data_IF_030198886235
#
_entry.id   IF_030198886235
#
_cell.length_a   1.000
_cell.length_b   1.000
_cell.length_c   1.000
_cell.angle_alpha   90.00
_cell.angle_beta   90.00
_cell.angle_gamma   90.00
#
_symmetry.space_group_name_H-M   'P 1'
#
loop_
_entity.id
_entity.type
_entity.pdbx_description
1 polymer ?
#
# COMPACT_ATOMS: atom_id res chain seq x y z
N UNK A 1 20.80 -31.64 23.62
CA UNK A 1 20.52 -31.37 21.97
C UNK A 1 21.12 -31.03 21.11
N UNK A 2 21.78 -30.85 20.58
CA UNK A 2 22.29 -30.02 18.82
C UNK A 2 21.99 -28.91 19.01
N UNK A 3 23.60 -28.27 19.46
CA UNK A 3 24.69 -26.80 19.52
C UNK A 3 24.99 -27.01 17.96
N UNK A 4 24.12 -26.50 16.76
CA UNK A 4 24.62 -26.85 15.46
C UNK A 4 24.39 -25.67 14.16
N UNK A 5 24.68 -24.62 14.60
CA UNK A 5 24.80 -23.51 14.22
C UNK A 5 26.06 -22.87 13.22
N UNK A 6 26.63 -22.21 15.04
CA UNK A 6 27.93 -21.51 15.08
C UNK A 6 29.02 -22.10 14.54
N UNK A 7 28.94 -22.75 13.26
CA UNK A 7 30.16 -24.03 12.58
C UNK A 7 30.75 -23.25 10.94
N UNK A 8 28.99 -22.97 10.40
CA UNK A 8 29.16 -22.70 8.71
C UNK A 8 29.38 -20.77 8.16
N UNK A 9 30.14 -20.61 9.07
CA UNK A 9 30.36 -19.30 8.64
C UNK A 9 32.31 -18.81 8.27
N UNK A 10 33.38 -20.03 8.41
CA UNK A 10 34.34 -19.93 8.37
C UNK A 10 35.09 -20.33 6.77
N UNK A 11 34.54 -21.31 5.93
CA UNK A 11 35.31 -21.63 5.03
C UNK A 11 34.52 -20.72 3.54
N UNK A 12 34.76 -19.68 3.21
CA UNK A 12 34.59 -19.00 2.23
C UNK A 12 35.58 -18.08 1.28
N UNK A 13 36.35 -17.80 1.84
CA UNK A 13 37.63 -16.80 1.97
C UNK A 13 39.36 -17.00 2.13
N UNK A 14 39.82 -18.09 1.55
CA UNK A 14 41.33 -18.28 1.34
C UNK A 14 41.42 -18.81 -0.25
N UNK A 15 41.94 -18.21 -0.94
CA UNK A 15 43.94 -18.20 -1.15
C UNK A 15 43.83 -17.51 -3.03
N UNK A 16 44.85 -16.95 -2.73
CA UNK A 16 45.31 -15.85 -3.57
C UNK A 16 46.96 -16.25 -4.99
N UNK A 17 46.51 -15.94 -6.04
CA UNK A 17 47.28 -16.21 -6.91
C UNK A 17 48.60 -16.93 -6.56
N UNK A 18 48.90 -17.46 -7.95
CA UNK A 18 50.23 -17.71 -9.05
C UNK A 18 50.32 -18.32 -10.24
N UNK A 19 51.24 -18.29 -11.19
CA UNK A 19 51.24 -18.86 -12.56
C UNK A 19 52.83 -19.11 -12.35
N UNK A 20 53.45 -20.13 -13.83
CA UNK A 20 53.48 -20.12 -15.32
C UNK A 20 52.39 -20.98 -15.59
N UNK A 21 52.45 -21.85 -16.73
CA UNK A 21 53.18 -22.17 -17.79
C UNK A 21 52.71 -22.46 -18.71
N UNK A 22 52.93 -22.54 -20.26
CA UNK A 22 52.54 -23.33 -21.22
C UNK A 22 53.05 -24.49 -21.45
N UNK A 23 52.95 -25.28 -22.60
CA UNK A 23 51.82 -25.22 -24.34
C UNK A 23 50.85 -26.46 -24.17
N UNK A 24 50.57 -26.74 -25.14
CA UNK A 24 50.34 -25.98 -26.85
C UNK A 24 48.49 -25.71 -27.36
N UNK A 25 48.24 -25.92 -28.60
CA UNK A 25 47.12 -24.95 -29.00
C UNK A 25 46.50 -25.56 -29.79
N UNK A 26 44.94 -25.45 -29.33
CA UNK A 26 43.42 -26.60 -30.08
C UNK A 26 42.00 -25.97 -29.75
N UNK A 27 41.12 -26.17 -30.44
CA UNK A 27 41.19 -26.20 -32.16
C UNK A 27 39.40 -25.32 -32.35
N UNK A 28 39.54 -24.42 -33.35
CA UNK A 28 38.41 -23.73 -34.39
C UNK A 28 37.09 -24.05 -34.03
N UNK A 29 36.40 -22.88 -33.89
CA UNK A 29 35.10 -22.65 -33.96
C UNK A 29 33.80 -23.46 -33.40
N UNK A 30 32.43 -22.44 -33.01
CA UNK A 30 32.44 -21.05 -32.97
C UNK A 30 30.74 -20.94 -31.97
N UNK A 31 31.11 -19.59 -31.39
CA UNK A 31 29.84 -19.43 -30.92
C UNK A 31 28.52 -19.71 -31.46
N UNK A 32 27.19 -19.62 -31.18
CA UNK A 32 26.66 -18.08 -30.56
C UNK A 32 25.73 -18.27 -30.08
N UNK A 33 25.18 -16.88 -29.84
CA UNK A 33 24.25 -16.37 -28.48
C UNK A 33 23.72 -16.77 -27.41
N UNK A 34 24.31 -15.74 -26.06
CA UNK A 34 23.58 -15.20 -24.96
C UNK A 34 22.15 -15.19 -24.89
N UNK A 35 21.68 -15.78 -23.69
CA UNK A 35 19.79 -15.62 -23.41
C UNK A 35 20.18 -14.19 -22.20
N UNK A 36 20.18 -13.40 -22.35
CA UNK A 36 19.95 -12.00 -21.56
C UNK A 36 19.11 -12.29 -20.61
N UNK A 37 19.28 -13.16 -19.57
CA UNK A 37 18.19 -13.12 -18.25
C UNK A 37 17.87 -11.77 -17.91
N UNK A 38 16.96 -10.72 -18.13
CA UNK A 38 17.16 -9.04 -17.37
C UNK A 38 16.75 -8.90 -16.20
N UNK A 39 17.74 -9.43 -15.42
CA UNK A 39 17.74 -9.13 -13.73
C UNK A 39 18.02 -7.84 -13.50
N UNK A 40 16.08 -7.52 -13.45
CA UNK A 40 16.42 -5.91 -12.92
C UNK A 40 17.25 -5.23 -11.58
N UNK A 41 18.10 -4.20 -11.78
CA UNK A 41 19.11 -3.60 -10.84
C UNK A 41 18.23 -3.93 -9.19
N UNK A 42 18.64 -4.75 -8.19
CA UNK A 42 18.46 -4.51 -6.59
C UNK A 42 18.86 -3.06 -6.25
N UNK A 43 18.22 -1.67 -6.65
CA UNK A 43 18.44 -0.95 -6.18
C UNK A 43 18.68 -0.50 -4.26
N UNK A 44 19.81 -0.67 -3.51
CA UNK A 44 20.63 -0.88 -2.16
C UNK A 44 20.02 0.47 -1.40
N UNK A 45 18.83 0.05 -1.05
CA UNK A 45 18.25 1.25 -0.47
C UNK A 45 17.22 0.94 0.80
N UNK A 46 15.83 0.50 -0.15
CA UNK A 46 14.31 -0.10 0.72
C UNK A 46 14.11 -1.24 1.25
N UNK A 47 14.41 -0.19 2.58
CA UNK A 47 13.68 -1.37 4.14
C UNK A 47 12.32 -2.44 3.49
N UNK A 48 12.92 -3.52 3.62
CA UNK A 48 11.68 -4.51 3.54
C UNK A 48 10.47 -4.56 4.59
N UNK A 49 9.48 -4.13 4.24
CA UNK A 49 8.72 -4.16 5.43
C UNK A 49 7.91 -5.69 6.07
N UNK A 50 8.73 -5.65 7.14
CA UNK A 50 8.37 -7.16 8.19
C UNK A 50 7.44 -7.86 7.80
N UNK A 51 8.11 -8.99 7.39
CA UNK A 51 6.80 -10.71 7.25
C UNK A 51 7.05 -10.18 5.76
N UNK A 52 6.96 -9.85 4.94
CA UNK A 52 6.37 -9.12 3.42
C UNK A 52 8.12 -10.04 2.47
N UNK A 53 7.91 -9.98 1.81
CA UNK A 53 8.95 -10.55 0.13
C UNK A 53 9.54 -9.99 -0.57
N UNK A 54 8.87 -8.94 -0.83
CA UNK A 54 8.95 -7.98 -1.69
C UNK A 54 8.64 -6.29 -0.77
N UNK A 55 9.30 -5.67 -1.27
CA UNK A 55 8.97 -4.27 -0.87
C UNK A 55 7.78 -3.61 -1.25
N UNK A 56 7.11 -2.65 -0.26
CA UNK A 56 6.03 -1.06 -0.74
C UNK A 56 7.29 -0.26 -0.61
N UNK A 57 7.69 -0.05 -1.95
CA UNK A 57 8.10 1.47 -2.12
C UNK A 57 7.23 2.00 -2.01
N UNK A 58 7.26 3.47 -1.82
CA UNK A 58 5.94 4.23 -1.57
C UNK A 58 5.54 5.17 -2.50
N UNK A 59 6.62 5.20 -3.39
CA UNK A 59 6.42 6.24 -4.76
C UNK A 59 5.61 5.58 -5.78
N UNK A 60 6.34 3.99 -5.51
CA UNK A 60 6.16 2.58 -6.71
C UNK A 60 4.96 2.00 -6.39
N UNK A 61 4.24 2.51 -5.42
CA UNK A 61 2.92 1.70 -4.55
C UNK A 61 1.91 2.77 -5.06
N UNK A 62 2.22 3.89 -4.73
CA UNK A 62 1.18 4.82 -5.30
C UNK A 62 1.15 4.99 -7.29
N UNK A 63 2.30 4.84 -7.75
CA UNK A 63 2.45 4.75 -9.03
C UNK A 63 1.87 3.42 -9.70
N UNK A 64 1.74 2.47 -8.86
CA UNK A 64 0.87 1.44 -9.14
C UNK A 64 -0.39 1.13 -9.05
N UNK A 65 -0.90 1.33 -7.97
CA UNK A 65 -2.30 1.85 -7.50
C UNK A 65 -3.24 3.15 -8.07
N UNK A 66 -2.12 4.34 -8.78
CA UNK A 66 -3.06 4.69 -9.92
C UNK A 66 -3.62 4.31 -11.48
N UNK A 67 -2.73 2.97 -11.43
CA UNK A 67 -2.67 2.29 -12.64
C UNK A 67 -3.62 0.88 -12.51
N UNK A 68 -3.76 0.47 -11.21
CA UNK A 68 -4.61 -0.34 -10.98
C UNK A 68 -4.27 -1.57 -10.67
N UNK A 69 -2.69 -1.93 -10.50
CA UNK A 69 -1.51 -2.68 -10.54
C UNK A 69 -0.84 -3.04 -9.50
N UNK A 70 -1.71 -2.73 -8.54
CA UNK A 70 -0.93 -2.45 -6.72
C UNK A 70 -0.28 -4.22 -6.47
N UNK A 71 -0.97 -5.09 -6.93
CA UNK A 71 -0.40 -6.50 -6.37
C UNK A 71 0.21 -7.23 -7.54
N UNK A 72 0.10 -6.61 -8.85
CA UNK A 72 1.69 -7.30 -9.96
C UNK A 72 2.49 -7.13 -9.20
N UNK A 73 3.48 -8.29 -10.03
CA UNK A 73 4.59 -8.56 -9.60
C UNK A 73 4.97 -8.67 -7.96
N UNK A 74 4.17 -9.10 -7.18
CA UNK A 74 4.22 -9.79 -6.16
C UNK A 74 3.78 -11.07 -6.10
N UNK A 75 5.14 -11.59 -4.96
CA UNK A 75 4.74 -13.04 -4.54
C UNK A 75 3.16 -13.61 -4.27
N UNK A 76 2.44 -14.36 -4.16
CA UNK A 76 1.48 -15.39 -3.96
C UNK A 76 1.08 -14.68 -2.46
N UNK A 77 1.99 -15.16 -1.65
CA UNK A 77 1.91 -15.33 -0.25
C UNK A 77 1.90 -13.75 0.46
N UNK A 78 2.77 -12.83 -0.65
CA UNK A 78 2.46 -11.26 -0.07
C UNK A 78 1.21 -10.78 -0.41
N UNK A 79 0.55 -11.10 -1.31
CA UNK A 79 -0.85 -10.46 -1.67
C UNK A 79 -2.27 -11.10 -1.06
N UNK A 80 -1.98 -12.27 -0.44
CA UNK A 80 -2.36 -13.05 0.24
C UNK A 80 -2.87 -12.07 1.68
N UNK A 81 -1.34 -11.92 2.41
CA UNK A 81 -1.48 -11.01 3.88
C UNK A 81 -2.07 -9.79 3.44
N UNK A 82 -1.98 -9.21 2.45
CA UNK A 82 -2.15 -7.87 1.98
C UNK A 82 -3.44 -7.65 1.97
N UNK A 83 -3.93 -8.48 1.15
CA UNK A 83 -5.53 -8.64 0.64
C UNK A 83 -6.49 -8.71 1.93
N UNK A 84 -5.98 -9.38 2.91
CA UNK A 84 -6.24 -9.84 4.48
C UNK A 84 -6.52 -8.51 5.07
N UNK A 85 -5.45 -7.58 5.04
CA UNK A 85 -4.98 -6.70 5.90
C UNK A 85 -5.62 -5.58 5.20
N UNK A 86 -5.81 -5.24 4.08
CA UNK A 86 -6.76 -4.66 3.25
C UNK A 86 -8.05 -4.56 3.87
N UNK A 87 -8.45 -5.56 3.71
CA UNK A 87 -10.22 -5.98 4.31
C UNK A 87 -10.36 -5.37 6.01
N UNK A 88 -9.27 -6.09 6.63
CA UNK A 88 -9.26 -6.17 8.29
C UNK A 88 -9.14 -4.56 8.57
N UNK A 89 -8.46 -3.58 7.90
CA UNK A 89 -8.56 -2.43 7.85
C UNK A 89 -9.54 -1.69 7.46
N UNK A 90 -10.17 -2.20 6.63
CA UNK A 90 -11.14 -1.11 6.16
C UNK A 90 -12.47 -1.64 6.95
N UNK A 91 -12.44 -2.53 7.86
CA UNK A 91 -13.53 -2.54 8.72
C UNK A 91 -13.03 -1.78 9.86
N UNK A 92 -12.42 -1.74 10.36
CA UNK A 92 -11.49 -0.94 11.75
C UNK A 92 -12.00 0.49 11.17
N UNK A 93 -11.36 0.76 9.99
CA UNK A 93 -11.84 2.17 9.73
C UNK A 93 -13.29 2.26 9.67
N UNK A 94 -14.07 2.09 8.66
CA UNK A 94 -15.74 1.73 8.79
C UNK A 94 -16.21 1.98 10.28
N UNK A 95 -15.80 1.38 11.27
CA UNK A 95 -16.62 1.27 12.17
C UNK A 95 -15.90 2.63 13.59
N UNK A 96 -14.79 2.88 13.23
CA UNK A 96 -14.02 3.86 14.00
C UNK A 96 -14.47 5.19 13.07
N UNK A 97 -14.25 5.41 11.83
CA UNK A 97 -15.15 6.87 11.11
C UNK A 97 -16.56 6.77 11.37
N UNK A 98 -16.98 5.96 10.31
CA UNK A 98 -18.69 5.64 10.12
C UNK A 98 -19.41 5.19 10.91
N UNK A 99 -19.21 4.96 12.57
CA UNK A 99 -19.41 3.92 13.43
C UNK A 99 -20.77 2.66 12.37
N UNK A 100 -19.55 2.41 11.95
CA UNK A 100 -20.63 1.06 10.71
C UNK A 100 -19.94 -0.28 11.13
N UNK A 101 -20.61 -1.17 11.72
CA UNK A 101 -20.13 -2.62 11.95
C UNK A 101 -20.97 -3.70 10.00
N UNK A 102 -20.08 -3.44 9.18
CA UNK A 102 -20.01 -3.63 8.06
C UNK A 102 -20.72 -5.33 8.09
N UNK A 103 -21.58 -5.64 7.10
CA UNK A 103 -22.45 -7.14 7.26
C UNK A 103 -21.15 -8.42 7.35
N UNK A 104 -21.48 -9.60 8.25
CA UNK A 104 -19.88 -10.77 8.04
C UNK A 104 -18.66 -10.12 8.17
N UNK A 105 -18.78 -8.98 8.94
CA UNK A 105 -17.45 -8.90 9.78
C UNK A 105 -17.32 -9.30 11.48
N UNK A 106 -16.36 -9.03 11.94
CA UNK A 106 -15.62 -9.09 13.45
C UNK A 106 -16.13 -8.17 13.89
N UNK A 107 -16.94 -6.67 13.70
CA UNK A 107 -17.60 -6.34 14.30
C UNK A 107 -18.87 -5.86 14.43
N UNK A 108 -19.77 -6.77 13.95
CA UNK A 108 -20.82 -7.04 13.79
C UNK A 108 -21.01 -7.96 15.27
N UNK A 109 -22.02 -7.47 16.31
CA UNK A 109 -22.55 -7.85 17.39
C UNK A 109 -22.56 -9.51 17.67
N UNK A 110 -21.55 -10.90 18.11
CA UNK A 110 -21.39 -11.96 18.04
C UNK A 110 -20.85 -12.42 17.40
N UNK A 111 -20.11 -11.88 16.51
CA UNK A 111 -19.29 -12.32 15.34
C UNK A 111 -18.17 -13.03 16.03
N UNK A 112 -17.69 -13.76 15.20
CA UNK A 112 -16.59 -15.01 16.20
C UNK A 112 -15.41 -14.48 14.85
N UNK A 113 -15.54 -14.30 13.45
CA UNK A 113 -14.81 -13.61 12.54
C UNK A 113 -15.08 -12.46 11.53
N UNK A 114 -14.34 -12.28 10.77
CA UNK A 114 -15.12 -11.84 9.45
C UNK A 114 -14.71 -12.58 8.17
N UNK A 115 -14.87 -13.79 7.56
CA UNK A 115 -14.85 -14.84 6.92
C UNK A 115 -16.06 -14.56 5.95
N UNK A 116 -17.18 -14.27 6.26
CA UNK A 116 -18.31 -13.58 5.67
C UNK A 116 -17.96 -12.49 4.65
N UNK A 117 -17.80 -11.78 5.00
CA UNK A 117 -17.38 -10.60 4.77
C UNK A 117 -16.07 -10.49 4.06
N UNK A 118 -14.92 -11.26 4.72
CA UNK A 118 -13.87 -11.08 3.99
C UNK A 118 -14.26 -12.06 2.32
N UNK A 119 -15.10 -13.16 1.81
CA UNK A 119 -15.30 -13.79 0.60
C UNK A 119 -16.03 -12.19 0.11
N UNK A 120 -17.08 -11.93 0.26
CA UNK A 120 -17.72 -10.73 -0.29
C UNK A 120 -16.53 -9.36 -0.06
N UNK A 121 -15.47 -9.13 0.01
CA UNK A 121 -14.14 -8.78 -0.42
C UNK A 121 -13.54 -8.66 -1.80
N UNK A 122 -13.42 -10.37 -1.46
CA UNK A 122 -12.63 -10.65 -2.54
C UNK A 122 -13.26 -10.98 -4.01
N UNK A 123 -14.76 -11.03 -3.59
CA UNK A 123 -15.69 -10.93 -5.13
C UNK A 123 -15.96 -9.40 -5.41
N UNK A 124 -15.72 -8.52 -4.53
CA UNK A 124 -15.43 -7.08 -5.21
C UNK A 124 -13.69 -7.02 -6.14
N UNK A 125 -12.79 -7.31 -4.98
CA UNK A 125 -11.30 -7.26 -5.38
C UNK A 125 -11.07 -7.81 -7.03
N UNK A 126 -12.17 -9.26 -7.62
CA UNK A 126 -12.01 -9.49 -8.49
C UNK A 126 -12.35 -8.87 -9.51
N UNK A 127 -13.79 -7.94 -9.35
CA UNK A 127 -14.49 -7.32 -10.25
C UNK A 127 -13.30 -6.26 -10.85
N UNK A 128 -12.63 -5.55 -9.80
CA UNK A 128 -12.12 -3.97 -10.30
C UNK A 128 -11.44 -4.44 -11.42
N UNK A 129 -11.27 -3.53 -12.20
CA UNK A 129 -10.27 -3.23 -13.18
C UNK A 129 -9.87 -1.45 -13.57
N UNK A 130 -8.94 -1.29 -13.82
CA UNK A 130 -8.49 0.20 -14.36
C UNK A 130 -9.19 0.40 -15.44
N UNK A 131 -9.13 2.01 -15.89
CA UNK A 131 -9.61 2.66 -17.11
C UNK A 131 -8.78 1.71 -18.34
N UNK A 132 -7.25 1.76 -17.99
CA UNK A 132 -6.80 0.75 -18.88
C UNK A 132 -7.24 -0.67 -18.82
N UNK A 133 -8.07 -1.23 -18.63
CA UNK A 133 -8.72 -2.62 -18.49
C UNK A 133 -7.94 -3.72 -17.74
N UNK A 134 -7.23 -3.17 -16.85
CA UNK A 134 -6.17 -3.92 -15.80
C UNK A 134 -7.03 -4.42 -15.03
N UNK A 135 -7.16 -5.81 -14.94
CA UNK A 135 -7.46 -6.33 -13.61
C UNK A 135 -6.36 -5.73 -11.93
N UNK A 136 -7.31 -5.69 -11.14
CA UNK A 136 -6.46 -5.04 -9.98
C UNK A 136 -5.65 -6.47 -9.27
N UNK A 137 -6.04 -7.83 -9.41
CA UNK A 137 -5.64 -8.73 -9.15
C UNK A 137 -4.81 -9.60 -9.97
N UNK A 138 -3.79 -10.14 -9.25
CA UNK A 138 -2.55 -10.75 -10.53
C UNK A 138 -3.17 -11.53 -11.69
N UNK A 139 -2.66 -12.14 -13.05
CA UNK A 139 -3.29 -12.83 -14.10
C UNK A 139 -3.08 -14.46 -13.53
N UNK A 140 -2.16 -14.94 -12.26
CA UNK A 140 -2.56 -15.82 -11.62
C UNK A 140 -3.32 -16.55 -10.62
N UNK A 141 -4.31 -15.20 -10.24
CA UNK A 141 -5.26 -15.31 -9.36
C UNK A 141 -6.23 -16.36 -9.71
N UNK A 142 -6.36 -17.27 -9.08
CA UNK A 142 -7.16 -18.25 -9.67
C UNK A 142 -8.19 -18.71 -8.27
N UNK A 143 -9.55 -19.40 -8.59
CA UNK A 143 -10.33 -19.94 -7.68
C UNK A 143 -9.92 -20.92 -6.31
N UNK A 144 -8.60 -21.46 -6.83
CA UNK A 144 -7.80 -22.06 -5.90
C UNK A 144 -6.44 -21.05 -4.68
N UNK A 145 -6.58 -20.32 -5.61
CA UNK A 145 -5.64 -19.00 -5.19
C UNK A 145 -6.26 -18.25 -4.11
N UNK A 146 -7.38 -17.99 -4.34
CA UNK A 146 -8.68 -17.52 -3.88
C UNK A 146 -8.64 -18.51 -2.48
N UNK A 147 -9.08 -19.87 -2.31
CA UNK A 147 -8.64 -20.47 -1.38
C UNK A 147 -8.05 -20.30 -0.27
N UNK A 148 -6.73 -20.36 -0.83
CA UNK A 148 -5.20 -20.74 -0.28
C UNK A 148 -5.50 -19.09 0.41
N UNK A 149 -6.00 -18.10 0.18
CA UNK A 149 -6.13 -16.89 0.86
C UNK A 149 -7.01 -16.42 1.76
N UNK A 150 -8.68 -17.48 1.83
CA UNK A 150 -9.29 -17.78 2.62
C UNK A 150 -8.83 -18.60 3.91
N UNK A 151 -8.25 -19.70 3.75
CA UNK A 151 -7.54 -20.66 4.51
C UNK A 151 -6.40 -19.84 5.58
N UNK A 152 -5.59 -18.79 4.81
CA UNK A 152 -4.57 -18.26 5.65
C UNK A 152 -5.46 -17.17 6.38
N UNK A 153 -6.25 -16.61 6.15
CA UNK A 153 -7.21 -15.59 6.81
C UNK A 153 -7.93 -16.89 8.27
N UNK A 154 -8.23 -17.69 7.86
CA UNK A 154 -9.00 -18.53 8.52
C UNK A 154 -8.43 -18.94 10.02
N UNK A 155 -6.75 -19.24 10.08
CA UNK A 155 -5.65 -19.70 10.70
C UNK A 155 -5.79 -18.75 11.78
N UNK A 156 -6.13 -19.00 12.85
CA UNK A 156 -6.14 -18.18 14.36
C UNK A 156 -4.63 -17.82 14.82
N UNK A 157 -3.61 -18.66 14.20
CA UNK A 157 -2.23 -18.60 14.50
C UNK A 157 -1.26 -17.45 13.83
N UNK A 158 -2.09 -16.98 12.93
CA UNK A 158 -1.22 -16.16 11.81
C UNK A 158 -1.54 -14.95 12.76
N UNK A 159 -0.93 -14.01 11.94
CA UNK A 159 -0.84 -12.23 12.36
C UNK A 159 -2.41 -12.26 11.23
N UNK A 160 -2.40 -12.27 10.23
CA UNK A 160 -3.93 -12.57 9.01
C UNK A 160 -4.98 -12.87 9.66
N UNK A 161 -5.30 -13.56 10.97
CA UNK A 161 -6.32 -13.88 11.30
C UNK A 161 -7.58 -13.02 11.63
N UNK A 162 -8.97 -13.86 10.35
CA UNK A 162 -10.25 -12.66 10.36
C UNK A 162 -10.76 -12.89 11.82
N UNK A 163 -10.43 -13.67 13.01
CA UNK A 163 -10.96 -13.44 13.91
C UNK A 163 -9.95 -12.30 15.17
N UNK A 164 -9.37 -11.55 14.52
CA UNK A 164 -8.70 -10.60 14.75
C UNK A 164 -8.58 -8.81 14.59
N UNK A 165 -9.01 -8.06 15.40
CA UNK A 165 -9.38 -6.66 14.62
C UNK A 165 -7.83 -6.05 14.72
N UNK A 166 -7.85 -5.21 14.16
CA UNK A 166 -6.64 -4.98 13.44
C UNK A 166 -6.56 -3.26 12.80
N UNK A 167 -6.26 -2.29 13.28
CA UNK A 167 -6.62 -0.98 13.20
C UNK A 167 -4.87 -0.16 12.41
N UNK A 168 -4.75 1.01 12.15
CA UNK A 168 -3.63 1.31 10.98
C UNK A 168 -2.28 1.53 12.24
N UNK A 169 -2.60 1.64 12.93
CA UNK A 169 -1.34 1.69 13.99
C UNK A 169 -1.08 0.07 14.31
N UNK A 170 -1.57 -1.16 14.00
CA UNK A 170 -1.09 -2.42 14.40
C UNK A 170 -0.37 -2.63 12.60
N UNK A 171 -1.07 -2.70 11.74
CA UNK A 171 -0.61 -2.46 10.51
C UNK A 171 0.86 -1.91 10.28
N UNK A 172 1.08 -0.73 10.94
CA UNK A 172 2.28 0.24 10.69
C UNK A 172 3.35 -1.01 11.77
N UNK A 173 2.81 -1.08 12.43
CA UNK A 173 4.04 -1.89 13.64
C UNK A 173 4.32 -3.25 13.27
N UNK A 174 3.29 -4.09 12.46
CA UNK A 174 3.77 -4.89 11.70
C UNK A 174 4.38 -5.03 10.79
N UNK A 175 4.04 -4.77 9.88
CA UNK A 175 4.93 -4.06 8.60
C UNK A 175 6.53 -3.16 8.82
N UNK A 176 6.47 -2.40 9.97
CA UNK A 176 7.67 -1.59 9.54
C UNK A 176 7.40 -0.24 8.85
N UNK A 177 6.34 -0.13 8.57
CA UNK A 177 5.92 1.09 7.33
C UNK A 177 4.33 1.68 7.56
N UNK A 178 4.48 2.96 7.69
CA UNK A 178 3.40 3.58 7.79
C UNK A 178 2.91 4.10 6.07
N UNK A 179 3.71 4.12 5.29
CA UNK A 179 2.57 4.40 3.88
C UNK A 179 2.13 3.43 3.51
N UNK A 180 2.85 2.50 3.80
CA UNK A 180 2.02 0.94 3.33
C UNK A 180 0.25 0.83 3.71
N UNK A 181 0.39 1.56 5.04
CA UNK A 181 -1.06 1.25 5.78
C UNK A 181 -2.12 2.62 5.15
N UNK A 182 -1.78 3.56 4.60
CA UNK A 182 -2.18 4.29 3.94
C UNK A 182 -2.53 4.11 2.21
N UNK A 183 -1.42 3.55 1.88
CA UNK A 183 -1.99 2.60 0.41
C UNK A 183 -3.08 1.46 0.42
N UNK A 184 -2.60 0.91 1.58
CA UNK A 184 -3.67 -0.24 2.08
C UNK A 184 -5.69 -0.23 1.93
N UNK A 185 -5.63 1.33 2.64
CA UNK A 185 -6.88 2.30 2.62
C UNK A 185 -7.14 2.86 1.54
N UNK A 186 -6.69 3.33 0.93
CA UNK A 186 -6.79 3.76 -1.37
C UNK A 186 -7.14 2.86 -1.63
N UNK A 187 -6.62 1.36 -1.34
CA UNK A 187 -6.76 0.03 -1.97
C UNK A 187 -8.32 -0.17 -1.76
N UNK A 188 -8.34 -0.22 -0.39
CA UNK A 188 -9.75 -0.48 0.29
C UNK A 188 -11.15 0.64 -0.69
N UNK A 189 -10.88 1.50 -0.26
CA UNK A 189 -12.02 2.42 -1.62
C UNK A 189 -11.64 2.03 -2.71
N UNK A 190 -10.55 1.71 -3.35
CA UNK A 190 -10.74 1.18 -5.14
C UNK A 190 -11.90 0.03 -4.87
N UNK A 191 -11.47 -0.91 -4.02
CA UNK A 191 -11.87 -1.87 -3.70
C UNK A 191 -13.73 -1.78 -3.37
N UNK A 192 -14.12 -1.30 -2.55
CA UNK A 192 -15.37 -0.70 -2.38
C UNK A 192 -16.41 0.16 -3.32
N UNK A 193 -15.87 0.90 -4.30
CA UNK A 193 -16.00 2.31 -4.73
C UNK A 193 -16.50 3.04 -3.97
N UNK A 194 -16.32 3.31 -2.93
CA UNK A 194 -16.20 4.17 -1.64
C UNK A 194 -15.42 4.54 -0.84
N UNK A 195 -15.68 6.38 -0.45
CA UNK A 195 -14.94 6.44 0.98
C UNK A 195 -15.36 5.53 2.35
N UNK A 196 -14.61 5.98 3.14
CA UNK A 196 -14.97 4.84 4.65
C UNK A 196 -15.93 5.77 5.37
N UNK A 197 -16.64 6.67 4.68
CA UNK A 197 -18.08 7.20 5.26
C UNK A 197 -19.06 6.60 4.87
N UNK A 198 -19.02 6.04 3.34
CA UNK A 198 -19.77 5.24 2.50
C UNK A 198 -20.30 6.35 1.53
N UNK A 199 -19.61 7.45 1.24
CA UNK A 199 -20.12 7.77 -0.16
C UNK A 199 -19.53 7.34 -1.24
N UNK A 200 -19.86 7.26 -2.33
CA UNK A 200 -19.16 6.77 -3.21
C UNK A 200 -18.00 7.98 -3.97
N UNK A 201 -17.78 7.41 -4.13
CA UNK A 201 -16.42 7.98 -4.85
C UNK A 201 -16.95 8.43 -6.09
N UNK A 202 -16.88 9.50 -6.56
CA UNK A 202 -16.68 9.92 -8.05
C UNK A 202 -15.87 10.11 -8.83
N UNK A 203 -15.58 9.42 -9.78
CA UNK A 203 -14.48 9.71 -10.77
C UNK A 203 -14.52 10.87 -10.82
N UNK A 204 -13.50 11.71 -10.42
CA UNK A 204 -12.97 12.99 -11.08
C UNK A 204 -12.65 13.30 -12.22
N UNK A 205 -13.06 13.98 -13.48
CA UNK A 205 -12.88 13.55 -14.49
C UNK A 205 -11.37 14.07 -14.37
N UNK A 206 -10.35 13.32 -15.96
CA UNK A 206 -9.04 13.66 -15.86
C UNK A 206 -8.55 14.67 -16.15
N UNK A 207 -9.20 15.56 -16.77
CA UNK A 207 -9.74 16.99 -16.75
C UNK A 207 -9.33 18.27 -15.50
N UNK A 208 -9.17 17.47 -14.10
CA UNK A 208 -9.34 18.50 -13.09
C UNK A 208 -8.16 17.68 -12.95
N UNK A 209 -7.29 17.10 -13.32
CA UNK A 209 -5.75 16.63 -12.74
C UNK A 209 -4.75 16.77 -14.02
N UNK A 210 -5.52 17.33 -15.03
CA UNK A 210 -5.01 17.87 -16.12
C UNK A 210 -4.08 19.22 -15.70
N UNK A 211 -3.04 19.11 -14.73
CA UNK A 211 -2.09 20.69 -14.35
C UNK A 211 -1.74 21.69 -15.60
N UNK A 212 -2.61 22.45 -15.99
CA UNK A 212 -2.43 22.95 -17.31
C UNK A 212 -0.99 23.73 -17.20
N UNK A 213 -0.48 23.45 -18.34
CA UNK A 213 1.30 24.55 -17.88
C UNK A 213 0.86 26.34 -17.98
N UNK A 214 -0.36 26.53 -18.42
CA UNK A 214 -0.25 28.01 -19.04
C UNK A 214 -0.61 28.88 -17.58
N UNK A 215 -0.89 28.11 -16.00
CA UNK A 215 -1.16 28.57 -15.05
C UNK A 215 0.19 29.39 -14.18
N UNK A 216 1.27 28.59 -14.68
CA UNK A 216 2.63 29.37 -14.71
C UNK A 216 2.84 30.69 -14.72
N UNK A 217 2.00 31.23 -15.63
CA UNK A 217 1.95 32.70 -15.77
C UNK A 217 0.84 33.45 -15.28
N UNK A 218 1.01 33.86 -14.16
CA UNK A 218 0.30 35.34 -13.69
C UNK A 218 0.54 35.98 -12.36
N UNK A 219 1.63 36.51 -12.47
CA UNK A 219 2.94 36.85 -11.01
C UNK A 219 2.29 38.87 -11.54
N UNK A 220 1.15 39.21 -10.65
CA UNK A 220 1.10 40.76 -10.49
C UNK A 220 -0.14 40.54 -10.27
N UNK A 221 -0.58 40.96 -8.43
CA UNK A 221 -1.17 41.58 -7.70
C UNK A 221 -0.65 42.83 -7.09
N UNK A 222 -0.47 44.12 -7.39
CA UNK A 222 0.33 45.09 -7.49
C UNK A 222 -0.24 45.97 -5.91
N UNK A 223 0.95 46.01 -5.61
CA UNK A 223 0.57 47.34 -4.73
C UNK A 223 -0.64 48.44 -4.47
N UNK A 224 -1.29 48.17 -3.37
CA UNK A 224 -2.16 48.94 -2.71
C UNK A 224 -2.23 49.13 -1.36
N UNK A 225 -1.16 49.80 -1.00
CA UNK A 225 -1.01 50.21 0.28
C UNK A 225 -0.64 51.96 0.35
N UNK A 226 -1.61 52.93 0.16
CA UNK A 226 -1.63 54.14 0.44
C UNK A 226 -3.19 54.50 0.31
N UNK A 227 -3.90 54.42 1.68
CA UNK A 227 -4.83 55.73 1.83
C UNK A 227 -5.00 55.55 3.34
N UNK A 228 -4.74 56.49 4.52
CA UNK A 228 -5.06 57.02 5.45
C UNK A 228 -6.63 57.63 4.90
N UNK A 229 -7.85 57.55 5.62
CA UNK A 229 -8.59 58.16 6.52
C UNK A 229 -9.37 58.43 7.16
N UNK A 230 -9.81 59.28 8.26
CA UNK A 230 -10.56 58.71 9.48
C UNK A 230 -12.19 58.80 9.00
N UNK A 231 -12.41 58.04 10.28
CA UNK A 231 -14.01 58.54 10.75
C UNK A 231 -14.16 58.10 11.60
N UNK A 232 -15.01 58.66 12.97
CA UNK A 232 -14.90 58.34 14.30
C UNK A 232 -16.44 57.90 14.22
N UNK A 233 -16.18 56.63 15.30
CA UNK A 233 -17.61 56.22 15.69
C UNK A 233 -17.08 55.75 17.19
N UNK A 234 -17.36 56.80 18.41
CA UNK A 234 -17.35 57.15 19.36
C UNK A 234 -18.60 56.14 19.51
N UNK A 235 -18.86 55.21 20.36
CA UNK A 235 -19.74 54.41 20.80
C UNK A 235 -19.87 54.44 22.59
N UNK A 236 -20.75 55.36 22.70
CA UNK A 236 -20.91 55.77 24.53
C UNK A 236 -21.15 54.24 24.90
N UNK A 237 -20.39 53.93 26.22
CA UNK A 237 -20.73 52.53 26.95
C UNK A 237 -21.53 53.27 27.88
N UNK A 238 -22.75 53.13 28.53
CA UNK A 238 -23.84 53.29 29.28
C UNK A 238 -23.60 52.40 30.19
N UNK A 239 -22.29 52.57 31.39
CA UNK A 239 -22.71 51.58 32.33
C UNK A 239 -23.65 51.65 33.49
N UNK A 240 -25.07 51.48 33.09
CA UNK A 240 -26.21 51.80 33.82
C UNK A 240 -26.39 50.51 34.33
N UNK A 241 -26.35 50.44 35.84
CA UNK A 241 -27.65 50.05 37.13
C UNK A 241 -27.52 48.75 36.79
N UNK A 242 -27.23 48.24 37.97
CA UNK A 242 -26.80 48.23 39.55
C UNK A 242 -26.93 46.84 40.06
N UNK A 243 -26.26 46.33 41.48
CA UNK A 243 -26.43 46.08 42.25
C UNK A 243 -27.16 44.23 42.72
N UNK A 244 -26.21 43.55 43.15
CA UNK A 244 -27.00 42.88 44.46
C UNK A 244 -27.87 41.36 44.07
#
# INVERSE_FOLDING_TARGET
MNLHWKKHKKECTRSKVSKPTPPPPTTTKPAPNSSSSSSIPYVAGEKLPRGLKKPVNPDLGWKRLSKGTWFHNRPESDVYKLLIDVYRLRMDDRWDVAKAAEPGSLYVRGATDGAAGFRTFLDKAARVRSDKGYRLLPDWWSKEKRSECEALGADATQWTSLSRKVGKWDVHKHYDDMGLAMQLRSLAETIYNSSVDGRKIAKIPDELFERDPELDYYGAYDDLSDSDDTDSMDFDYDEADLRF
#
